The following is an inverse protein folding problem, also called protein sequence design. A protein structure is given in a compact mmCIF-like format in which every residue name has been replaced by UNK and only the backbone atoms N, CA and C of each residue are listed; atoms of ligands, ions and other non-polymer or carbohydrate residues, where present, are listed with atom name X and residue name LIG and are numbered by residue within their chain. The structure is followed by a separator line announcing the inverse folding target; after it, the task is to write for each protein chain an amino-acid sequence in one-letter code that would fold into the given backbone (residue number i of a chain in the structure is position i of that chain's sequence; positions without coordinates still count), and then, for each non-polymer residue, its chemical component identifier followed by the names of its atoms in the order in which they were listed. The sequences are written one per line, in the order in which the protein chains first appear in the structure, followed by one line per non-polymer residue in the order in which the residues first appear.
data_IF_562165225337
#
_entry.id   IF_562165225337
#
_cell.length_a   1.000
_cell.length_b   1.000
_cell.length_c   1.000
_cell.angle_alpha   90.00
_cell.angle_beta   90.00
_cell.angle_gamma   90.00
#
_symmetry.space_group_name_H-M   'P 1'
#
loop_
_entity.id
_entity.type
_entity.pdbx_description
1 polymer ?
#
# COMPACT_ATOMS: atom_id res chain seq x y z
N UNK A 1 -27.20 -45.61 20.07
CA UNK A 1 -27.11 -44.63 21.25
C UNK A 1 -25.70 -44.51 20.60
N UNK A 2 -24.77 -44.98 21.27
CA UNK A 2 -23.61 -45.08 21.37
C UNK A 2 -22.72 -44.37 20.13
N UNK A 3 -22.86 -44.92 19.29
CA UNK A 3 -22.51 -44.10 17.78
C UNK A 3 -23.03 -42.33 17.16
N UNK A 4 -23.89 -42.43 18.23
CA UNK A 4 -24.65 -40.70 17.58
C UNK A 4 -23.69 -39.81 18.57
N UNK A 5 -22.94 -40.07 19.62
CA UNK A 5 -22.53 -39.27 20.72
C UNK A 5 -20.95 -39.26 20.12
N UNK A 6 -20.46 -39.87 18.92
CA UNK A 6 -18.91 -39.97 18.70
C UNK A 6 -19.15 -39.18 17.45
N UNK A 7 -20.64 -38.88 16.63
CA UNK A 7 -20.51 -38.25 15.52
C UNK A 7 -20.38 -36.53 15.81
N UNK A 8 -21.34 -36.47 17.12
CA UNK A 8 -21.13 -35.14 18.02
C UNK A 8 -20.23 -34.83 18.14
N UNK A 9 -19.27 -35.42 18.92
CA UNK A 9 -18.23 -35.39 19.65
C UNK A 9 -17.41 -34.72 18.70
N UNK A 10 -17.32 -35.29 17.64
CA UNK A 10 -16.11 -35.16 16.44
C UNK A 10 -17.02 -33.95 15.28
N UNK A 11 -17.47 -33.21 15.34
CA UNK A 11 -18.51 -32.45 14.58
C UNK A 11 -18.20 -31.03 15.95
N UNK A 12 -18.04 -31.27 17.06
CA UNK A 12 -17.90 -30.33 17.98
C UNK A 12 -16.24 -29.91 17.88
N UNK A 13 -15.57 -30.58 17.91
CA UNK A 13 -13.96 -30.08 18.14
C UNK A 13 -13.73 -29.77 16.46
N UNK A 14 -14.62 -30.00 15.25
CA UNK A 14 -14.43 -29.14 14.42
C UNK A 14 -14.99 -27.72 14.39
N UNK A 15 -15.83 -27.44 14.79
CA UNK A 15 -16.01 -25.97 15.36
C UNK A 15 -15.65 -25.20 15.63
N UNK A 16 -14.97 -25.97 16.85
CA UNK A 16 -14.02 -25.23 18.09
C UNK A 16 -12.33 -24.82 17.37
N UNK A 17 -12.09 -25.84 16.35
CA UNK A 17 -10.72 -25.69 15.53
C UNK A 17 -11.10 -24.25 14.55
N UNK A 18 -12.33 -24.13 14.03
CA UNK A 18 -12.61 -23.18 13.04
C UNK A 18 -13.07 -21.79 13.68
N UNK A 19 -13.31 -21.70 14.83
CA UNK A 19 -13.45 -20.31 15.49
C UNK A 19 -11.92 -19.67 16.14
N UNK A 20 -11.01 -20.12 16.32
CA UNK A 20 -9.23 -20.28 17.04
C UNK A 20 -8.81 -19.64 15.94
N UNK A 21 -8.88 -19.26 14.55
CA UNK A 21 -8.02 -18.83 13.74
C UNK A 21 -8.14 -17.59 13.12
N UNK A 22 -9.18 -16.93 13.48
CA UNK A 22 -9.57 -15.19 13.14
C UNK A 22 -9.05 -14.48 13.15
N UNK A 23 -8.26 -14.27 14.79
CA UNK A 23 -7.37 -13.29 15.07
C UNK A 23 -6.12 -12.59 14.69
N UNK A 24 -5.34 -14.10 13.96
CA UNK A 24 -4.31 -13.59 13.10
C UNK A 24 -4.46 -13.16 11.80
N UNK A 25 -5.80 -13.53 11.74
CA UNK A 25 -6.29 -12.87 9.93
C UNK A 25 -7.05 -11.37 10.14
N UNK A 26 -7.53 -11.06 11.02
CA UNK A 26 -8.15 -9.77 11.22
C UNK A 26 -6.87 -8.76 11.77
N UNK A 27 -5.87 -8.69 12.46
CA UNK A 27 -4.74 -8.24 13.10
C UNK A 27 -3.80 -8.00 11.81
N UNK A 28 -3.94 -9.16 10.55
CA UNK A 28 -2.78 -8.85 9.46
C UNK A 28 -3.52 -7.85 8.54
N UNK A 29 -4.86 -8.03 8.50
CA UNK A 29 -5.62 -6.87 7.87
C UNK A 29 -5.81 -5.63 8.17
N UNK A 30 -5.58 -5.06 9.70
CA UNK A 30 -5.89 -4.04 10.34
C UNK A 30 -4.33 -3.06 9.71
N UNK A 31 -3.22 -4.24 10.16
CA UNK A 31 -2.32 -3.70 9.69
C UNK A 31 -1.82 -3.31 8.57
N UNK A 32 -2.44 -4.12 7.31
CA UNK A 32 -2.39 -3.32 6.07
C UNK A 32 -3.13 -2.23 5.49
N UNK A 33 -4.58 -2.51 5.80
CA UNK A 33 -5.12 -1.25 5.63
C UNK A 33 -5.26 0.63 6.52
N UNK A 34 -4.24 0.22 7.57
CA UNK A 34 -3.08 1.01 8.43
C UNK A 34 -2.12 1.72 7.11
N UNK A 35 -1.31 0.45 6.43
CA UNK A 35 -0.60 1.16 5.19
C UNK A 35 -0.74 1.39 4.26
N UNK A 36 -1.77 0.86 4.13
CA UNK A 36 -2.59 1.42 2.76
C UNK A 36 -2.89 2.86 3.22
N UNK A 37 -3.62 3.57 4.01
CA UNK A 37 -3.75 4.69 4.99
C UNK A 37 -2.94 5.80 4.70
N UNK A 38 -1.46 5.19 5.69
CA UNK A 38 -0.38 5.95 5.39
C UNK A 38 -0.23 6.40 4.17
N UNK A 39 -0.14 5.36 2.89
CA UNK A 39 0.29 6.01 1.58
C UNK A 39 -0.45 6.84 1.35
N UNK A 40 -1.61 6.48 0.91
CA UNK A 40 -2.48 7.69 0.35
C UNK A 40 -2.29 8.89 1.45
N UNK A 41 -2.10 9.49 2.33
CA UNK A 41 -2.17 10.27 3.34
C UNK A 41 -0.71 11.02 2.58
N UNK A 42 0.43 9.81 2.61
CA UNK A 42 1.20 10.73 1.66
C UNK A 42 1.25 11.14 0.24
N UNK A 43 0.40 10.53 -0.44
CA UNK A 43 0.43 11.16 -1.80
C UNK A 43 -0.76 11.87 -1.56
N UNK A 44 -1.62 12.11 -0.93
CA UNK A 44 -2.12 13.78 -0.48
C UNK A 44 -1.29 14.92 -0.10
N UNK A 45 -0.47 14.89 0.91
CA UNK A 45 0.35 15.97 1.17
C UNK A 45 1.51 15.78 0.17
N UNK A 46 1.99 14.84 -0.73
CA UNK A 46 2.99 15.42 -1.45
C UNK A 46 2.12 15.79 -3.02
N UNK A 47 0.84 15.97 -3.26
CA UNK A 47 -0.29 16.65 -4.14
C UNK A 47 -0.16 18.21 -3.32
N UNK A 48 -0.36 18.51 -2.84
CA UNK A 48 -0.49 19.35 -1.91
C UNK A 48 0.66 20.73 -2.38
N UNK A 49 2.20 19.65 -2.14
CA UNK A 49 3.79 19.98 -2.34
C UNK A 49 3.65 20.65 -3.91
N UNK A 50 3.37 19.37 -4.41
CA UNK A 50 4.04 19.09 -6.05
C UNK A 50 3.25 20.56 -6.38
N UNK A 51 2.02 21.01 -6.11
CA UNK A 51 1.09 22.14 -6.74
C UNK A 51 1.43 23.32 -6.58
N UNK A 52 2.00 23.38 -4.73
CA UNK A 52 2.21 24.98 -4.61
C UNK A 52 4.00 24.84 -4.91
N UNK A 53 4.76 23.79 -5.47
CA UNK A 53 6.27 24.09 -5.64
C UNK A 53 6.53 23.94 -7.11
N UNK A 54 6.06 24.10 -8.43
CA UNK A 54 5.82 24.00 -9.48
C UNK A 54 7.75 23.54 -9.70
N UNK A 55 9.14 24.65 -9.02
CA UNK A 55 10.15 24.45 -9.63
C UNK A 55 10.93 23.50 -8.56
N UNK A 56 10.34 22.87 -7.68
CA UNK A 56 10.80 21.46 -7.08
C UNK A 56 10.96 20.62 -7.99
N UNK A 57 12.52 19.95 -7.41
CA UNK A 57 13.27 18.70 -8.07
C UNK A 57 13.93 17.56 -7.27
N UNK A 58 13.89 16.31 -7.26
CA UNK A 58 14.99 15.65 -6.68
C UNK A 58 14.20 15.46 -5.41
N UNK A 59 15.11 14.85 -4.59
CA UNK A 59 14.23 13.88 -3.67
C UNK A 59 13.71 15.42 -2.60
N UNK A 60 12.21 14.99 -2.33
CA UNK A 60 11.14 16.24 -1.47
C UNK A 60 11.01 15.62 -0.24
N UNK A 61 11.35 14.39 0.45
CA UNK A 61 10.97 13.29 1.27
C UNK A 61 10.46 14.31 2.47
N UNK A 62 11.80 14.75 2.48
CA UNK A 62 11.92 15.96 3.90
C UNK A 62 11.30 17.15 3.86
N UNK A 63 11.10 17.59 2.92
CA UNK A 63 10.02 19.19 2.09
C UNK A 63 8.93 19.27 2.34
N UNK A 64 8.43 17.68 1.78
CA UNK A 64 6.26 18.21 2.07
C UNK A 64 6.28 17.79 3.49
N UNK A 65 5.02 18.69 3.91
CA UNK A 65 5.19 18.58 5.30
C UNK A 65 3.50 18.01 5.54
N UNK A 66 4.35 16.92 6.22
CA UNK A 66 3.09 15.98 6.57
C UNK A 66 2.09 16.62 7.77
N UNK A 67 0.81 16.55 7.94
CA UNK A 67 0.02 16.70 8.78
C UNK A 67 0.62 15.82 10.62
N UNK A 68 -0.11 16.49 11.76
CA UNK A 68 1.17 16.62 12.99
C UNK A 68 0.57 15.13 13.25
N UNK A 69 -0.73 14.45 12.70
CA UNK A 69 -0.82 13.28 13.29
C UNK A 69 -0.57 11.92 12.60
N UNK A 70 0.00 12.31 11.28
CA UNK A 70 0.70 11.44 10.57
C UNK A 70 1.48 10.97 10.76
N UNK A 71 2.09 9.69 10.96
CA UNK A 71 3.50 9.15 11.21
C UNK A 71 4.10 9.51 10.31
N UNK A 72 5.63 9.66 10.86
CA UNK A 72 6.73 9.48 9.62
C UNK A 72 6.54 7.81 9.42
N UNK A 73 7.07 7.71 8.23
CA UNK A 73 7.31 6.42 7.45
C UNK A 73 8.79 6.79 6.85
N UNK A 74 9.72 6.69 7.01
CA UNK A 74 11.26 6.31 6.32
C UNK A 74 11.20 5.58 5.15
N UNK A 75 10.55 4.61 4.60
CA UNK A 75 10.38 3.38 3.86
C UNK A 75 9.44 4.38 2.83
N UNK A 76 8.56 5.31 2.85
CA UNK A 76 7.95 6.43 1.69
C UNK A 76 8.65 7.17 1.66
N UNK A 77 9.15 7.48 0.07
CA UNK A 77 9.55 8.44 -0.61
C UNK A 77 9.13 9.20 -1.79
N UNK A 78 9.34 10.46 -1.78
CA UNK A 78 8.89 11.19 -2.52
C UNK A 78 9.92 11.97 -3.25
N UNK A 79 9.65 12.17 -4.81
CA UNK A 79 10.73 12.75 -5.94
C UNK A 79 10.08 13.27 -6.87
N UNK A 80 10.56 14.67 -7.23
CA UNK A 80 10.19 14.79 -8.40
C UNK A 80 11.16 14.88 -9.15
N UNK A 81 10.81 14.95 -10.68
CA UNK A 81 12.09 14.48 -11.72
C UNK A 81 11.20 14.79 -13.40
N UNK A 82 11.66 16.35 -13.55
CA UNK A 82 10.91 16.31 -14.76
C UNK A 82 9.68 17.24 -14.57
N UNK A 83 8.34 16.58 -15.00
CA UNK A 83 6.92 16.88 -14.61
C UNK A 83 6.39 15.85 -13.98
N UNK A 84 6.75 14.81 -13.62
CA UNK A 84 6.78 13.78 -13.13
C UNK A 84 6.87 14.00 -11.66
N UNK A 85 5.78 13.48 -10.79
CA UNK A 85 5.91 13.35 -9.49
C UNK A 85 5.51 11.62 -8.82
N UNK A 86 6.21 11.92 -7.76
CA UNK A 86 6.47 10.37 -7.35
C UNK A 86 6.43 9.92 -5.79
N UNK A 87 5.71 9.72 -5.32
CA UNK A 87 5.47 8.95 -3.91
C UNK A 87 5.70 7.34 -4.00
N UNK A 88 6.65 6.60 -3.26
CA UNK A 88 7.09 5.34 -4.00
C UNK A 88 7.35 4.77 -1.84
N UNK A 89 6.77 3.45 -2.24
CA UNK A 89 7.28 2.22 -0.72
C UNK A 89 7.65 1.09 -1.22
N UNK A 90 7.85 0.45 -0.53
CA UNK A 90 8.40 -0.99 -0.35
C UNK A 90 6.85 -1.77 -0.35
N UNK A 91 6.78 -2.53 -1.63
CA UNK A 91 5.68 -3.55 -2.13
C UNK A 91 5.15 -4.62 -0.39
N UNK A 92 4.00 -5.10 0.10
CA UNK A 92 4.27 -6.16 1.08
C UNK A 92 2.64 -7.11 0.18
N UNK A 93 2.78 -8.18 0.86
CA UNK A 93 1.49 -8.85 0.13
C UNK A 93 0.27 -8.59 0.65
N UNK A 94 -0.36 -8.42 -0.96
CA UNK A 94 -1.95 -8.17 -1.06
C UNK A 94 -2.01 -6.45 -1.05
N UNK A 95 -0.95 -5.64 -0.53
CA UNK A 95 -1.02 -4.45 -0.09
C UNK A 95 -1.05 -3.60 -1.50
N UNK A 96 -0.88 -3.37 -2.83
CA UNK A 96 -0.77 -3.22 -3.96
C UNK A 96 -2.53 -3.33 -4.22
N UNK A 97 -2.77 -4.77 -4.63
CA UNK A 97 -4.33 -4.91 -4.21
C UNK A 97 -5.37 -4.32 -3.98
N UNK A 98 -4.89 -4.08 -2.40
CA UNK A 98 -5.71 -3.13 -1.46
C UNK A 98 -5.92 -1.58 -1.64
N UNK A 99 -4.25 -1.19 -2.38
CA UNK A 99 -4.46 -0.20 -2.76
C UNK A 99 -5.17 0.29 -3.89
N UNK A 100 -5.10 -0.61 -4.83
CA UNK A 100 -5.43 -0.26 -5.89
C UNK A 100 -7.43 -0.30 -6.03
N UNK A 101 -8.12 -1.19 -4.84
CA UNK A 101 -9.08 -1.42 -4.28
C UNK A 101 -10.16 -0.04 -3.59
N UNK A 102 -8.98 0.64 -3.06
CA UNK A 102 -9.10 1.92 -1.70
C UNK A 102 -9.17 3.18 -2.40
N UNK A 103 -8.35 3.36 -3.86
CA UNK A 103 -8.38 3.75 -5.30
C UNK A 103 -9.57 4.11 -6.03
N UNK A 104 -10.42 3.23 -6.23
CA UNK A 104 -10.86 2.56 -7.08
C UNK A 104 -10.45 2.27 -8.74
N UNK A 105 -9.12 1.59 -8.70
CA UNK A 105 -8.76 1.49 -9.86
C UNK A 105 -8.12 2.78 -10.26
N UNK A 106 -7.23 3.87 -9.76
CA UNK A 106 -6.78 4.77 -9.92
C UNK A 106 -5.37 4.36 -10.91
N UNK A 107 -5.62 4.83 -12.28
CA UNK A 107 -4.41 5.10 -12.77
C UNK A 107 -3.21 5.65 -12.77
N UNK A 108 -3.55 6.07 -11.34
CA UNK A 108 -2.13 7.08 -11.41
C UNK A 108 -1.17 6.17 -10.28
N UNK A 109 -1.79 4.65 -9.65
CA UNK A 109 -1.03 3.66 -9.22
C UNK A 109 -0.47 2.74 -10.29
N UNK A 110 1.17 2.41 -9.56
CA UNK A 110 1.56 1.67 -10.36
C UNK A 110 2.73 0.45 -9.21
N UNK A 111 3.03 -0.33 -10.46
CA UNK A 111 4.19 -1.70 -9.37
C UNK A 111 5.19 -1.36 -10.23
N UNK A 112 5.87 -1.30 -9.59
CA UNK A 112 7.84 -1.03 -10.25
C UNK A 112 8.04 -3.01 -10.80
N UNK A 113 8.35 -3.19 -12.07
CA UNK A 113 9.56 -3.66 -12.02
C UNK A 113 10.87 -3.68 -12.19
N UNK A 114 12.07 -4.14 -12.50
CA UNK A 114 12.74 -3.64 -13.14
C UNK A 114 13.30 -2.17 -13.68
N UNK A 115 12.49 -2.48 -14.88
CA UNK A 115 12.37 -1.15 -15.93
C UNK A 115 11.70 -0.18 -15.93
N UNK A 116 10.07 -0.67 -15.37
CA UNK A 116 9.07 0.03 -16.03
C UNK A 116 8.10 0.20 -14.25
N UNK A 117 7.43 1.32 -14.49
CA UNK A 117 6.08 1.13 -13.85
C UNK A 117 5.04 1.13 -14.26
N UNK A 118 4.58 -0.18 -14.29
CA UNK A 118 3.65 -0.73 -14.64
C UNK A 118 1.74 -0.27 -14.08
N UNK A 119 1.52 0.65 -14.70
CA UNK A 119 0.34 1.03 -14.20
C UNK A 119 -1.12 1.08 -14.59
N UNK A 120 -2.50 1.25 -14.33
CA UNK A 120 -3.35 1.17 -15.56
C UNK A 120 -3.39 1.81 -16.49
N UNK A 121 -2.72 3.05 -16.50
CA UNK A 121 -2.78 4.06 -17.55
C UNK A 121 -2.00 3.50 -18.66
N UNK A 122 -0.89 2.26 -18.70
CA UNK A 122 0.25 2.04 -19.82
C UNK A 122 1.35 1.61 -18.51
N UNK A 123 2.37 1.34 -19.52
CA UNK A 123 3.70 1.50 -18.91
C UNK A 123 4.40 3.05 -19.42
N UNK A 124 5.32 2.71 -18.05
CA UNK A 124 6.30 3.96 -18.33
C UNK A 124 7.82 3.92 -17.71
N UNK A 125 8.67 4.19 -18.23
CA UNK A 125 9.85 3.92 -17.77
C UNK A 125 10.14 4.36 -16.64
N UNK A 126 10.92 3.42 -15.99
CA UNK A 126 10.96 3.86 -13.99
C UNK A 126 12.27 4.32 -13.72
N UNK A 127 12.07 5.01 -13.27
CA UNK A 127 13.64 6.42 -12.91
C UNK A 127 14.30 5.48 -11.78
N UNK A 128 15.98 5.71 -11.92
CA UNK A 128 17.08 5.03 -11.26
C UNK A 128 16.99 5.24 -9.72
N UNK A 129 16.10 6.14 -8.81
CA UNK A 129 15.63 6.26 -7.55
C UNK A 129 14.70 5.05 -7.54
N UNK A 130 13.92 4.86 -8.23
CA UNK A 130 12.66 3.33 -7.44
C UNK A 130 13.13 2.67 -7.71
N UNK A 131 13.32 1.50 -6.67
CA UNK A 131 13.59 0.05 -6.60
C UNK A 131 12.80 -0.33 -7.12
N UNK A 132 12.74 -1.89 -8.10
CA UNK A 132 12.10 -2.42 -8.16
C UNK A 132 11.45 -3.11 -7.28
N UNK A 133 10.10 -3.74 -7.44
CA UNK A 133 8.97 -4.47 -6.46
C UNK A 133 8.68 -3.26 -5.39
N UNK A 134 8.31 -1.86 -5.61
CA UNK A 134 7.68 -0.90 -5.16
C UNK A 134 6.65 -0.41 -5.72
N UNK A 135 5.30 -0.43 -5.20
CA UNK A 135 4.26 0.71 -5.39
C UNK A 135 4.36 1.95 -5.30
N UNK A 136 4.28 2.33 -6.72
CA UNK A 136 3.94 3.89 -7.08
C UNK A 136 2.89 4.52 -7.61
N UNK A 137 2.60 6.13 -6.45
CA UNK A 137 1.81 6.88 -7.11
C UNK A 137 3.05 7.83 -7.92
N UNK A 138 1.72 8.18 -9.24
CA UNK A 138 2.66 8.81 -10.24
C UNK A 138 1.73 9.94 -10.36
N UNK A 139 2.20 11.45 -10.37
CA UNK A 139 1.11 12.73 -10.47
C UNK A 139 1.88 13.24 -11.78
#
# INVERSE_FOLDING_TARGET
MKSLLIVALCTFIVAFYQNSFDDNSSYNKTVKLNRVSLFLNYTTAFDGFYLSNGSASGDVTNKVILPVWLPTDSTIKMYINGSYGYVFMPSANGLFSEILRATDYSALIGFTDNTSIITLAGIIPKPHFIPAGYIVYVR
#
